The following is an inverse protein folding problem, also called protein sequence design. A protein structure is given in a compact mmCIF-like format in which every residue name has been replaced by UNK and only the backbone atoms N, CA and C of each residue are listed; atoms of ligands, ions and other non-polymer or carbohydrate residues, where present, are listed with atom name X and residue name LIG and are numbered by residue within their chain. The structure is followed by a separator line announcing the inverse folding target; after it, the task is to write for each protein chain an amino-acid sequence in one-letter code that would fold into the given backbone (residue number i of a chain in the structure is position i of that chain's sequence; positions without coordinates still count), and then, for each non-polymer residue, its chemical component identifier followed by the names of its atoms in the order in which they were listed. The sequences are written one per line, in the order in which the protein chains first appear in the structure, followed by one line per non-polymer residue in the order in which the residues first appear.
data_IF_155812108531
#
_entry.id   IF_155812108531
#
_cell.length_a   1.000
_cell.length_b   1.000
_cell.length_c   1.000
_cell.angle_alpha   90.00
_cell.angle_beta   90.00
_cell.angle_gamma   90.00
#
_symmetry.space_group_name_H-M   'P 1'
#
loop_
_entity.id
_entity.type
_entity.pdbx_description
1 polymer ?
#
# COMPACT_ATOMS: atom_id res chain seq x y z
N UNK A 1 -9.71 -4.45 14.99
CA UNK A 1 -8.88 -5.02 14.07
C UNK A 1 -7.97 -6.51 14.62
N UNK A 2 -8.33 -7.73 14.85
CA UNK A 2 -7.41 -8.38 14.84
C UNK A 2 -5.86 -8.78 14.57
N UNK A 3 -4.81 -7.82 15.28
CA UNK A 3 -3.26 -7.34 14.53
C UNK A 3 -2.40 -9.46 14.22
N UNK A 4 -2.88 -9.97 15.09
CA UNK A 4 -2.05 -11.49 15.12
C UNK A 4 -2.88 -11.85 13.51
N UNK A 5 -4.16 -12.02 13.26
CA UNK A 5 -4.71 -12.37 11.74
C UNK A 5 -3.35 -11.52 10.97
N UNK A 6 -3.27 -10.04 11.17
CA UNK A 6 -2.90 -9.55 9.98
C UNK A 6 -1.36 -9.31 10.00
N UNK A 7 -0.34 -9.64 11.12
CA UNK A 7 0.60 -10.09 11.25
C UNK A 7 1.28 -10.83 9.84
N UNK A 8 2.72 -10.57 9.30
CA UNK A 8 2.86 -11.56 8.25
C UNK A 8 1.96 -12.09 7.35
N UNK A 9 0.65 -11.27 7.34
CA UNK A 9 -0.21 -11.87 6.01
C UNK A 9 0.06 -11.20 4.57
N UNK A 10 0.57 -12.02 3.88
CA UNK A 10 0.72 -11.61 2.05
C UNK A 10 -0.87 -11.39 1.80
N UNK A 11 -0.87 -9.58 1.61
CA UNK A 11 -2.03 -9.49 0.67
C UNK A 11 -1.37 -8.76 -0.72
N UNK A 12 -1.98 -9.14 -1.80
CA UNK A 12 -1.92 -8.43 -3.16
C UNK A 12 -3.39 -7.10 -2.50
N UNK A 13 -3.02 -6.04 -3.17
CA UNK A 13 -3.27 -4.78 -3.38
C UNK A 13 -3.25 -3.90 -4.62
N UNK A 14 -4.11 -3.89 -5.24
CA UNK A 14 -4.70 -3.27 -6.40
C UNK A 14 -5.01 -1.88 -6.20
N UNK A 15 -4.38 -0.88 -7.03
CA UNK A 15 -4.61 0.49 -7.11
C UNK A 15 -3.90 1.04 -5.32
N UNK A 16 -2.77 0.54 -4.96
CA UNK A 16 -2.42 0.80 -3.95
C UNK A 16 -2.01 2.86 -4.23
N UNK A 17 -1.40 3.02 -5.25
CA UNK A 17 -0.56 4.65 -5.39
C UNK A 17 -2.08 5.25 -5.33
N UNK A 18 -3.00 4.98 -5.57
CA UNK A 18 -4.64 6.17 -5.37
C UNK A 18 -4.74 6.16 -4.08
N UNK A 19 -5.51 7.14 -3.64
CA UNK A 19 -5.21 8.30 -2.28
C UNK A 19 -5.93 6.93 -1.24
N UNK A 20 -7.31 6.11 -1.75
CA UNK A 20 -7.96 5.12 -0.96
C UNK A 20 -6.72 4.03 -0.85
N UNK A 21 -6.30 3.44 -1.58
CA UNK A 21 -5.18 2.50 -1.87
C UNK A 21 -3.76 2.45 -1.12
N UNK A 22 -3.06 4.07 -0.94
CA UNK A 22 -2.59 4.87 -0.05
C UNK A 22 -2.53 4.60 1.06
N UNK A 23 -4.03 5.02 1.87
CA UNK A 23 -4.30 4.99 3.31
C UNK A 23 -4.94 3.41 3.42
N UNK A 24 -5.01 2.27 2.86
CA UNK A 24 -5.07 1.46 2.80
C UNK A 24 -3.47 0.29 3.37
N UNK A 25 -2.89 0.80 2.29
CA UNK A 25 -1.16 0.46 1.98
C UNK A 25 -0.76 0.69 4.04
N UNK A 26 -0.99 2.19 4.29
CA UNK A 26 -0.43 2.45 5.62
C UNK A 26 -1.18 1.94 6.59
N UNK A 27 -2.48 1.33 6.66
CA UNK A 27 -3.05 0.65 7.62
C UNK A 27 -2.63 -0.67 7.32
N UNK A 28 -2.40 -1.57 6.61
CA UNK A 28 -2.41 -2.82 6.34
C UNK A 28 -0.76 -2.98 7.01
N UNK A 29 0.27 -1.85 6.46
CA UNK A 29 1.73 -1.58 7.21
C UNK A 29 1.42 -1.80 8.14
N UNK A 30 1.14 -1.09 9.06
CA UNK A 30 0.29 -0.75 10.44
C UNK A 30 0.37 -2.00 11.34
N UNK A 31 0.01 -2.59 10.90
CA UNK A 31 -0.80 -4.05 11.43
C UNK A 31 0.62 -5.08 11.14
N UNK A 32 1.60 -4.88 10.25
CA UNK A 32 2.57 -5.63 10.42
C UNK A 32 2.20 -6.87 9.06
N UNK A 33 1.65 -6.31 8.27
CA UNK A 33 0.87 -7.11 6.72
C UNK A 33 2.19 -7.49 5.75
N UNK A 34 2.21 -8.05 4.98
CA UNK A 34 3.41 -8.18 4.18
C UNK A 34 2.08 -8.03 2.77
N UNK A 35 2.65 -6.36 2.53
CA UNK A 35 1.88 -5.67 1.19
C UNK A 35 2.50 -5.86 -0.09
N UNK A 36 1.88 -6.36 -1.10
CA UNK A 36 2.32 -6.25 -2.73
C UNK A 36 0.89 -5.49 -3.63
N UNK A 37 1.96 -4.29 -3.76
CA UNK A 37 1.05 -3.01 -4.73
C UNK A 37 1.08 -3.70 -5.99
N UNK A 38 -0.25 -3.58 -6.77
CA UNK A 38 -0.16 -3.81 -8.57
C UNK A 38 -0.97 -2.35 -8.83
N UNK A 39 -0.39 -1.22 -9.21
CA UNK A 39 -1.03 0.20 -9.64
C UNK A 39 -0.64 0.52 -11.09
N UNK A 40 -1.41 1.55 -11.76
CA UNK A 40 -0.82 2.36 -12.97
C UNK A 40 0.47 3.14 -11.98
N UNK A 41 0.89 4.20 -12.82
CA UNK A 41 1.12 5.66 -12.41
C UNK A 41 0.75 6.25 -11.14
N UNK A 42 1.30 7.04 -10.98
CA UNK A 42 0.75 7.74 -9.36
C UNK A 42 -0.20 8.75 -10.15
N UNK A 43 -1.12 8.75 -9.96
CA UNK A 43 -2.32 9.59 -10.82
C UNK A 43 -2.70 11.22 -10.21
N UNK A 44 -1.88 11.47 -9.03
CA UNK A 44 -1.97 13.20 -8.85
C UNK A 44 -0.67 13.66 -8.43
N UNK A 45 -0.41 15.05 -8.40
CA UNK A 45 0.90 15.45 -7.67
C UNK A 45 -0.32 17.06 -6.74
N UNK A 46 0.46 16.87 -5.36
CA UNK A 46 0.97 16.25 -4.59
C UNK A 46 -0.04 14.62 -4.82
N UNK A 47 0.76 13.60 -4.13
CA UNK A 47 0.19 11.88 -3.44
C UNK A 47 0.16 11.82 -2.67
N UNK A 48 -0.94 11.44 -1.90
CA UNK A 48 -0.47 10.57 -0.96
C UNK A 48 0.43 9.52 -0.44
N UNK A 49 0.89 8.66 -1.79
CA UNK A 49 1.59 7.94 -1.60
C UNK A 49 2.67 8.40 -1.45
N UNK A 50 3.20 8.88 -2.16
CA UNK A 50 4.70 9.88 -1.88
C UNK A 50 5.39 11.09 -1.17
N UNK A 51 3.96 11.28 -0.24
CA UNK A 51 4.14 12.80 0.46
C UNK A 51 4.00 11.35 1.88
N UNK A 52 4.14 10.47 1.85
CA UNK A 52 4.19 9.51 3.29
C UNK A 52 4.78 8.37 2.77
N UNK A 53 5.56 8.57 1.85
CA UNK A 53 6.68 7.50 1.58
C UNK A 53 6.14 5.90 1.58
N UNK A 54 4.97 5.87 1.29
CA UNK A 54 4.17 4.07 1.17
C UNK A 54 5.02 3.36 0.73
N UNK A 55 5.46 3.26 -0.37
CA UNK A 55 6.52 2.38 -1.17
C UNK A 55 7.35 1.74 -0.01
N UNK A 56 8.54 2.43 1.22
CA UNK A 56 9.07 1.99 1.59
C UNK A 56 8.67 0.70 2.64
N UNK A 57 7.58 0.56 2.89
CA UNK A 57 6.51 -0.58 3.95
C UNK A 57 6.19 -1.58 3.01
N UNK A 58 6.41 -1.69 1.60
CA UNK A 58 5.72 -2.76 0.75
C UNK A 58 6.27 -3.07 -0.88
N UNK A 59 5.99 -3.69 -1.34
CA UNK A 59 6.58 -3.85 -2.40
C UNK A 59 5.69 -3.77 -3.88
N UNK A 60 5.71 -2.49 -4.15
CA UNK A 60 5.30 -1.54 -5.18
C UNK A 60 5.71 -2.18 -6.77
N UNK A 61 4.75 -2.48 -7.47
CA UNK A 61 4.81 -2.55 -8.59
C UNK A 61 3.94 -1.81 -10.04
N UNK A 62 4.79 -1.45 -11.04
CA UNK A 62 3.90 -0.44 -11.83
C UNK A 62 3.56 -1.72 -12.86
N UNK A 63 2.06 -1.64 -13.14
CA UNK A 63 1.80 -2.40 -14.45
C UNK A 63 1.73 -1.74 -15.56
N UNK A 64 2.26 -2.11 -16.70
CA UNK A 64 2.30 -1.55 -18.41
C UNK A 64 0.80 -1.20 -18.69
#
# INVERSE_FOLDING_TARGET
MNKEFWNKKKVLLTGHTGFKGSWLSLWLQKLNASVIGFSKSIPTNPSLFELANIENGMTSITGN
#
